data_IF_598303181202
#
_entry.id   IF_598303181202
#
_cell.length_a   1.000
_cell.length_b   1.000
_cell.length_c   1.000
_cell.angle_alpha   90.00
_cell.angle_beta   90.00
_cell.angle_gamma   90.00
#
_symmetry.space_group_name_H-M   'P 1'
#
loop_
_entity.id
_entity.type
_entity.pdbx_description
1 polymer ?
#
# COMPACT_ATOMS: atom_id res chain seq x y z
N UNK A 1 -9.03 19.37 -50.05
CA UNK A 1 -9.09 20.74 -50.00
C UNK A 1 -8.52 21.30 -48.65
N UNK A 2 -7.76 20.57 -47.98
CA UNK A 2 -6.26 20.68 -47.08
C UNK A 2 -7.62 21.57 -45.80
N UNK A 3 -8.62 20.80 -45.59
CA UNK A 3 -10.05 21.36 -44.41
C UNK A 3 -9.39 20.42 -43.40
N UNK A 4 -9.84 20.68 -42.09
CA UNK A 4 -9.62 19.52 -41.43
C UNK A 4 -10.33 18.67 -41.16
N UNK A 5 -10.98 17.49 -41.53
CA UNK A 5 -11.54 16.76 -41.01
C UNK A 5 -11.25 15.35 -40.40
N UNK A 6 -11.88 14.72 -39.22
CA UNK A 6 -12.18 13.56 -38.32
C UNK A 6 -11.60 12.80 -39.57
N UNK A 7 -10.26 12.01 -38.52
CA UNK A 7 -9.76 10.71 -39.18
C UNK A 7 -10.56 9.42 -39.75
N UNK A 8 -11.66 9.62 -38.80
CA UNK A 8 -12.78 8.43 -38.96
C UNK A 8 -13.89 8.25 -40.21
N UNK A 9 -13.43 9.87 -41.27
CA UNK A 9 -14.29 9.94 -42.31
C UNK A 9 -13.74 9.66 -43.39
N UNK A 10 -14.11 8.06 -44.33
CA UNK A 10 -13.64 8.00 -45.41
C UNK A 10 -13.46 8.66 -46.51
N UNK A 11 -15.06 9.91 -46.97
CA UNK A 11 -15.10 10.88 -47.82
C UNK A 11 -15.35 12.23 -47.43
N UNK A 12 -14.18 12.74 -47.39
CA UNK A 12 -14.34 14.39 -47.01
C UNK A 12 -15.75 15.34 -47.01
N UNK A 13 -16.38 15.36 -46.29
CA UNK A 13 -17.82 15.97 -46.42
C UNK A 13 -17.69 17.75 -46.99
N UNK A 14 -16.53 18.21 -47.31
CA UNK A 14 -16.60 19.44 -47.96
C UNK A 14 -15.95 18.97 -49.37
N UNK A 15 -15.55 18.38 -49.85
CA UNK A 15 -15.08 18.29 -50.98
C UNK A 15 -15.31 16.90 -51.92
N UNK A 16 -15.68 16.13 -51.12
CA UNK A 16 -16.00 14.43 -51.47
C UNK A 16 -14.81 13.81 -52.24
N UNK A 17 -13.98 14.15 -52.07
CA UNK A 17 -12.09 13.59 -51.89
C UNK A 17 -12.25 12.54 -50.79
N UNK A 18 -11.86 11.07 -51.30
CA UNK A 18 -11.35 10.12 -50.47
C UNK A 18 -10.10 10.90 -49.36
N UNK A 19 -10.60 10.65 -48.20
CA UNK A 19 -9.43 10.81 -47.13
C UNK A 19 -8.03 9.98 -47.70
N UNK A 20 -6.58 10.54 -47.61
CA UNK A 20 -5.57 9.98 -48.47
C UNK A 20 -5.42 9.05 -47.03
N UNK A 21 -5.06 7.65 -47.35
CA UNK A 21 -4.51 6.99 -46.26
C UNK A 21 -3.35 7.09 -46.48
N UNK A 22 -2.48 6.79 -45.07
CA UNK A 22 -1.50 7.18 -45.03
C UNK A 22 -0.77 6.13 -45.68
N UNK A 23 0.97 6.63 -46.44
CA UNK A 23 1.81 5.91 -46.64
C UNK A 23 2.23 4.57 -46.18
N UNK A 24 1.89 3.78 -46.50
CA UNK A 24 2.80 2.63 -46.16
C UNK A 24 4.56 2.38 -46.36
N UNK A 25 4.88 3.49 -46.08
CA UNK A 25 6.16 3.79 -45.93
C UNK A 25 6.67 3.78 -44.65
N UNK A 26 6.15 4.39 -43.68
CA UNK A 26 6.21 4.49 -42.42
C UNK A 26 6.09 3.62 -41.47
N UNK A 27 5.89 2.43 -41.13
CA UNK A 27 5.25 1.47 -40.51
C UNK A 27 5.61 2.10 -38.64
N UNK A 28 6.67 2.64 -38.49
CA UNK A 28 7.42 3.52 -37.25
C UNK A 28 7.29 5.14 -37.10
N UNK A 29 6.30 5.27 -37.95
CA UNK A 29 5.82 6.86 -38.02
C UNK A 29 5.56 7.27 -36.60
N UNK A 30 5.39 8.15 -35.56
CA UNK A 30 4.86 8.15 -34.47
C UNK A 30 4.98 9.83 -34.91
N UNK A 31 3.96 10.11 -34.66
CA UNK A 31 3.64 11.73 -35.14
C UNK A 31 3.43 12.65 -33.74
N UNK A 32 2.78 12.43 -32.83
CA UNK A 32 2.67 12.80 -31.74
C UNK A 32 3.81 12.70 -30.95
N UNK A 33 4.56 11.53 -30.84
CA UNK A 33 5.42 11.42 -29.92
C UNK A 33 5.41 10.35 -28.90
N UNK A 34 3.65 9.77 -28.74
CA UNK A 34 3.51 9.43 -27.67
C UNK A 34 4.31 7.75 -27.37
N UNK A 35 4.95 7.59 -28.24
CA UNK A 35 5.13 5.68 -28.19
C UNK A 35 4.11 5.39 -28.83
N UNK A 36 3.36 5.07 -29.59
CA UNK A 36 2.79 4.23 -29.97
C UNK A 36 2.44 4.62 -32.26
N UNK A 37 2.79 4.09 -32.98
CA UNK A 37 3.11 4.17 -34.21
C UNK A 37 1.50 4.82 -34.70
N UNK A 38 2.06 5.12 -35.96
CA UNK A 38 0.21 6.29 -36.32
C UNK A 38 -0.64 5.00 -36.95
N UNK A 39 0.34 3.97 -37.65
CA UNK A 39 -0.89 2.53 -38.00
C UNK A 39 -1.18 2.15 -36.72
N UNK A 40 -1.09 2.06 -36.21
CA UNK A 40 -1.35 0.95 -34.82
C UNK A 40 -2.41 2.27 -34.44
N UNK A 41 -1.98 3.19 -33.84
CA UNK A 41 -2.92 4.01 -33.65
C UNK A 41 -4.55 4.19 -34.72
N UNK A 42 -3.95 4.14 -36.01
CA UNK A 42 -5.32 4.04 -37.03
C UNK A 42 -6.16 2.48 -36.66
N UNK A 43 -5.26 1.41 -37.00
CA UNK A 43 -5.96 0.20 -36.34
C UNK A 43 -6.55 0.41 -34.95
N UNK A 44 -6.06 0.95 -33.63
CA UNK A 44 -7.10 0.95 -33.02
C UNK A 44 -8.07 1.93 -32.69
N UNK A 45 -7.76 3.04 -33.38
CA UNK A 45 -9.09 3.84 -34.18
C UNK A 45 -8.51 5.42 -32.84
N UNK A 46 -7.72 5.23 -32.32
CA UNK A 46 -6.67 6.27 -32.40
C UNK A 46 -7.15 7.53 -33.20
N UNK A 47 -6.33 8.73 -32.64
CA UNK A 47 -6.05 10.17 -33.34
C UNK A 47 -4.16 10.06 -33.00
N UNK A 48 -3.50 10.19 -34.47
CA UNK A 48 -1.95 10.02 -34.31
C UNK A 48 -1.40 11.39 -34.77
N UNK A 49 -1.94 12.50 -33.55
CA UNK A 49 -1.84 13.68 -33.23
C UNK A 49 -2.45 14.19 -31.95
N UNK A 50 -2.79 13.23 -31.10
CA UNK A 50 -3.26 13.70 -30.15
C UNK A 50 -2.40 12.67 -28.58
N UNK A 51 -1.46 13.07 -28.23
CA UNK A 51 -0.35 11.94 -27.44
C UNK A 51 -1.48 11.63 -26.17
N UNK A 52 -2.58 12.33 -26.09
CA UNK A 52 -3.13 11.56 -24.41
C UNK A 52 -3.50 10.65 -24.35
N UNK A 53 -4.33 9.96 -25.99
CA UNK A 53 -5.05 8.71 -26.50
C UNK A 53 -4.12 7.68 -26.31
N UNK A 54 -2.96 7.46 -26.26
CA UNK A 54 -1.82 6.81 -25.86
C UNK A 54 -2.38 6.31 -24.11
N UNK A 55 -2.26 7.03 -23.39
CA UNK A 55 -2.59 7.26 -21.89
C UNK A 55 -4.20 7.08 -21.65
N UNK A 56 -5.22 6.93 -22.78
CA UNK A 56 -6.29 7.27 -22.60
C UNK A 56 -6.37 5.31 -22.42
N UNK A 57 -7.72 5.26 -22.07
CA UNK A 57 -8.28 3.43 -21.35
C UNK A 57 -9.36 3.11 -22.37
N UNK A 58 -9.11 2.11 -23.54
CA UNK A 58 -9.80 2.20 -24.89
C UNK A 58 -11.00 1.47 -24.63
N UNK A 59 -10.90 0.80 -23.49
CA UNK A 59 -11.36 -0.77 -23.25
C UNK A 59 -12.19 -0.82 -21.78
N UNK A 60 -11.77 0.05 -21.00
CA UNK A 60 -12.08 -0.02 -19.89
C UNK A 60 -11.56 -0.65 -18.87
N UNK A 61 -10.31 -1.39 -18.86
CA UNK A 61 -10.08 -2.13 -17.74
C UNK A 61 -8.85 -2.17 -17.10
N UNK A 62 -8.81 -0.26 -16.85
CA UNK A 62 -7.87 0.06 -16.00
C UNK A 62 -6.26 0.42 -16.67
N UNK A 63 -6.08 -0.19 -17.17
CA UNK A 63 -4.47 0.14 -17.79
C UNK A 63 -4.91 1.22 -19.31
N UNK A 64 -4.00 1.54 -19.36
CA UNK A 64 -3.44 2.72 -20.55
C UNK A 64 -2.98 1.83 -22.15
N UNK A 65 -3.58 2.25 -22.97
CA UNK A 65 -3.36 1.79 -24.20
C UNK A 65 -2.17 1.23 -24.91
N UNK A 66 -1.00 2.26 -24.19
CA UNK A 66 0.31 2.28 -24.50
C UNK A 66 0.79 1.22 -23.97
N UNK A 67 0.52 1.00 -22.61
CA UNK A 67 1.32 -0.32 -21.33
C UNK A 67 0.75 -1.32 -21.92
N UNK A 68 -0.17 -1.82 -22.68
CA UNK A 68 -0.81 -2.55 -23.18
C UNK A 68 -0.10 -3.24 -24.12
N UNK A 69 0.07 -2.37 -24.85
CA UNK A 69 1.35 -2.77 -26.53
C UNK A 69 2.83 -2.93 -25.84
N UNK A 70 3.18 -1.74 -24.91
CA UNK A 70 4.11 -2.18 -24.51
C UNK A 70 4.65 -3.33 -23.77
N UNK A 71 3.45 -3.96 -23.55
CA UNK A 71 3.40 -5.52 -22.12
C UNK A 71 3.86 -6.40 -23.25
N UNK A 72 4.29 -7.46 -22.06
CA UNK A 72 4.95 -8.58 -23.04
C UNK A 72 4.66 -9.99 -22.32
N UNK A 73 4.10 -10.75 -23.03
CA UNK A 73 3.45 -10.40 -24.37
C UNK A 73 2.44 -9.35 -24.14
N UNK A 74 2.92 -8.26 -25.45
CA UNK A 74 1.62 -7.63 -25.77
C UNK A 74 0.33 -8.28 -25.79
N UNK A 75 -0.49 -7.43 -25.34
CA UNK A 75 -1.81 -7.35 -24.99
C UNK A 75 -3.16 -6.38 -26.13
N UNK A 76 -4.56 -6.63 -25.61
CA UNK A 76 -5.23 -6.29 -26.99
C UNK A 76 -6.21 -4.68 -26.29
N UNK A 77 -5.82 -3.80 -26.67
CA UNK A 77 -6.28 -2.70 -25.79
C UNK A 77 -7.90 -2.30 -26.04
N UNK A 78 -8.27 -3.38 -27.24
CA UNK A 78 -10.00 -3.38 -27.10
C UNK A 78 -10.86 -4.79 -26.46
N UNK A 79 -9.73 -5.50 -25.88
CA UNK A 79 -10.51 -6.78 -24.95
C UNK A 79 -10.21 -6.67 -23.88
N UNK A 80 -11.06 -5.88 -23.06
CA UNK A 80 -11.08 -6.24 -21.41
C UNK A 80 -10.45 -7.23 -20.30
N UNK A 81 -10.10 -8.83 -21.35
CA UNK A 81 -9.75 -9.53 -20.92
C UNK A 81 -8.21 -9.87 -21.05
N UNK A 82 -7.53 -9.16 -22.18
CA UNK A 82 -6.66 -9.19 -22.89
C UNK A 82 -5.86 -8.06 -22.01
N UNK A 83 -5.25 -8.72 -20.85
CA UNK A 83 -4.63 -6.93 -20.16
C UNK A 83 -3.43 -7.64 -19.30
N UNK A 84 -2.43 -6.40 -18.98
CA UNK A 84 -1.15 -6.85 -18.43
C UNK A 84 -2.04 -7.30 -17.04
N UNK A 85 -0.99 -8.22 -15.87
CA UNK A 85 -0.86 -8.59 -14.52
C UNK A 85 -1.95 -7.72 -13.73
N UNK A 86 -2.59 -7.40 -13.01
CA UNK A 86 -3.39 -6.42 -12.27
C UNK A 86 -3.23 -6.27 -11.35
N UNK A 87 -1.85 -6.89 -11.19
CA UNK A 87 -0.50 -6.32 -9.78
C UNK A 87 -0.06 -4.84 -10.40
N UNK A 88 -0.18 -4.85 -11.59
CA UNK A 88 0.40 -3.31 -12.61
C UNK A 88 -0.12 -2.31 -12.11
N UNK A 89 -1.43 -2.27 -11.34
CA UNK A 89 -2.47 -1.32 -11.02
C UNK A 89 -2.64 -0.72 -10.08
N UNK A 90 -1.91 -1.64 -8.44
CA UNK A 90 -1.30 -1.25 -7.58
C UNK A 90 -0.91 0.18 -7.19
N UNK A 91 -1.30 0.70 -6.50
CA UNK A 91 -0.72 2.19 -5.80
C UNK A 91 -0.88 2.07 -4.34
N UNK A 92 -0.12 2.70 -3.94
CA UNK A 92 0.17 3.16 -2.51
C UNK A 92 -0.75 4.02 -2.25
N UNK A 93 -2.11 4.59 -1.63
CA UNK A 93 -3.15 5.12 -1.32
C UNK A 93 -2.21 6.17 -0.05
N UNK A 94 -2.25 5.45 1.31
CA UNK A 94 -1.18 6.03 2.30
C UNK A 94 -0.96 4.86 2.82
N UNK A 95 0.00 5.57 4.21
CA UNK A 95 0.79 4.84 4.94
C UNK A 95 0.27 5.47 6.44
N UNK A 96 0.24 4.25 7.38
CA UNK A 96 -0.70 4.49 8.76
C UNK A 96 0.44 4.33 9.36
N UNK A 97 0.64 5.09 10.65
CA UNK A 97 1.17 4.23 11.57
C UNK A 97 0.38 3.59 12.72
N UNK A 98 0.78 2.15 12.56
CA UNK A 98 -0.01 0.99 13.57
C UNK A 98 0.31 0.90 15.09
N UNK A 99 -0.69 1.70 15.89
CA UNK A 99 -0.14 1.63 17.53
C UNK A 99 -0.50 0.50 18.05
N UNK A 100 0.21 0.44 19.13
CA UNK A 100 0.12 -0.18 20.13
C UNK A 100 -1.21 -0.67 20.64
N UNK A 101 -1.56 -1.95 20.18
CA UNK A 101 -3.61 -1.91 20.87
C UNK A 101 -3.36 -2.34 22.61
N UNK A 102 -2.33 -2.40 23.11
CA UNK A 102 -1.70 -2.63 24.79
C UNK A 102 -1.20 -1.29 24.84
N UNK A 103 -2.15 -0.93 26.53
CA UNK A 103 -1.11 0.24 27.49
C UNK A 103 -1.31 -0.53 28.54
N UNK A 104 0.64 -0.29 29.16
CA UNK A 104 0.57 -1.13 30.18
C UNK A 104 0.50 -0.20 31.36
N UNK A 105 -0.38 -0.25 32.32
CA UNK A 105 -1.13 -0.04 33.07
C UNK A 105 -0.50 0.50 34.89
N UNK A 106 -0.16 -0.79 34.88
CA UNK A 106 0.20 -1.43 36.16
C UNK A 106 1.37 -2.76 36.43
N UNK A 107 1.83 -2.37 37.46
CA UNK A 107 2.83 -3.70 37.99
C UNK A 107 2.60 -4.16 39.53
N UNK A 108 1.75 -4.98 39.77
CA UNK A 108 1.33 -5.32 41.16
C UNK A 108 2.78 -6.47 41.40
N UNK A 109 3.71 -6.53 42.57
CA UNK A 109 4.38 -7.15 43.41
C UNK A 109 3.10 -8.70 44.05
N UNK A 110 3.60 -9.89 44.12
CA UNK A 110 2.76 -10.49 44.38
C UNK A 110 3.22 -11.75 45.14
N UNK A 111 2.43 -12.06 46.58
CA UNK A 111 2.98 -12.79 47.66
C UNK A 111 3.59 -13.67 47.46
N UNK A 112 4.08 -14.28 46.27
CA UNK A 112 4.93 -15.31 45.73
C UNK A 112 6.07 -15.07 44.60
N UNK A 113 6.85 -13.12 45.38
CA UNK A 113 7.52 -12.69 45.02
C UNK A 113 7.66 -12.29 43.58
N UNK A 114 6.56 -12.79 42.63
CA UNK A 114 6.78 -12.38 41.16
C UNK A 114 6.03 -11.16 40.94
N UNK A 115 5.85 -11.07 39.92
CA UNK A 115 4.83 -9.13 39.40
C UNK A 115 3.83 -10.12 38.56
N UNK A 116 2.39 -9.35 38.63
CA UNK A 116 1.60 -9.38 37.63
C UNK A 116 1.40 -8.10 37.19
N UNK A 117 1.38 -8.61 35.21
CA UNK A 117 1.08 -7.05 35.13
C UNK A 117 -0.19 -6.63 34.34
N UNK A 118 -0.76 -5.71 34.05
CA UNK A 118 -2.00 -4.93 33.67
C UNK A 118 -1.74 -4.18 32.64
N UNK A 119 -2.06 -4.58 31.57
CA UNK A 119 -2.32 -4.32 30.44
C UNK A 119 -4.33 -3.94 30.06
N UNK A 120 -3.94 -2.79 29.38
CA UNK A 120 -5.52 -2.26 28.78
C UNK A 120 -5.16 -2.27 27.69
N UNK A 121 -6.27 -3.16 27.03
CA UNK A 121 -6.50 -2.78 25.36
C UNK A 121 -7.13 -2.05 24.94
N UNK A 122 -7.03 -1.04 23.93
CA UNK A 122 -7.67 -0.05 23.48
C UNK A 122 -8.52 0.15 22.06
N UNK A 123 -7.76 -0.83 21.20
CA UNK A 123 -8.56 -1.23 20.26
C UNK A 123 -8.48 -2.97 20.00
N UNK A 124 -9.10 -3.76 19.31
CA UNK A 124 -10.77 -2.87 18.67
C UNK A 124 -11.86 -3.29 19.92
N UNK A 125 -11.61 -3.55 21.38
CA UNK A 125 -12.47 -3.92 22.02
C UNK A 125 -11.79 -3.39 23.77
N UNK A 126 -12.34 -2.62 24.56
CA UNK A 126 -11.69 -2.28 25.46
C UNK A 126 -12.04 -3.26 26.79
N UNK A 127 -10.63 -3.94 26.90
CA UNK A 127 -10.62 -4.92 28.01
C UNK A 127 -9.41 -4.86 28.84
N UNK A 128 -9.58 -5.58 29.81
CA UNK A 128 -8.23 -4.96 30.93
C UNK A 128 -8.00 -6.71 31.16
N UNK A 129 -6.40 -6.66 31.06
CA UNK A 129 -5.51 -8.03 31.08
C UNK A 129 -4.68 -8.08 32.62
N UNK A 130 -4.73 -9.21 33.25
CA UNK A 130 -3.83 -8.84 34.26
C UNK A 130 -3.18 -10.35 34.42
N UNK A 131 -1.88 -10.37 33.63
CA UNK A 131 -1.32 -11.56 33.49
C UNK A 131 0.12 -11.44 33.89
N UNK A 132 0.81 -12.35 33.92
CA UNK A 132 2.12 -12.93 34.01
C UNK A 132 3.53 -12.44 33.12
N UNK A 133 4.61 -12.90 34.04
CA UNK A 133 5.92 -12.82 33.26
C UNK A 133 5.74 -13.95 32.23
N UNK A 134 6.14 -13.56 30.68
CA UNK A 134 5.89 -14.73 30.03
C UNK A 134 4.80 -15.48 29.78
N UNK A 135 4.10 -14.86 30.49
CA UNK A 135 2.32 -15.32 29.99
C UNK A 135 1.38 -14.91 28.61
N UNK A 136 0.83 -15.07 27.48
CA UNK A 136 0.17 -15.15 26.94
C UNK A 136 -1.18 -13.79 26.97
N UNK A 137 -0.83 -12.82 26.60
CA UNK A 137 -2.25 -11.92 27.19
C UNK A 137 -3.70 -12.32 26.22
N UNK A 138 -4.05 -13.81 26.51
CA UNK A 138 -5.12 -14.20 26.26
C UNK A 138 -5.54 -13.97 24.02
N UNK A 139 -6.41 -13.73 24.01
CA UNK A 139 -6.56 -13.47 22.14
C UNK A 139 -5.68 -12.50 21.32
N UNK A 140 -5.15 -11.87 22.43
CA UNK A 140 -4.62 -10.43 21.71
C UNK A 140 -3.80 -10.70 20.66
N UNK A 141 -2.93 -11.94 21.14
CA UNK A 141 -1.39 -11.95 20.04
C UNK A 141 -0.71 -11.60 20.61
N UNK A 142 -0.20 -11.15 21.93
CA UNK A 142 1.28 -10.76 22.46
C UNK A 142 1.40 -11.87 23.22
N UNK A 143 2.26 -11.99 24.16
CA UNK A 143 3.23 -12.30 25.22
C UNK A 143 3.27 -11.18 26.07
N UNK A 144 3.66 -11.05 27.22
CA UNK A 144 3.90 -10.63 28.33
C UNK A 144 5.75 -10.87 28.57
N UNK A 145 6.64 -9.86 28.35
CA UNK A 145 8.22 -10.58 28.46
C UNK A 145 8.38 -10.05 30.10
N UNK A 146 9.21 -8.93 30.27
CA UNK A 146 10.06 -9.14 31.74
C UNK A 146 9.64 -7.63 31.85
N UNK A 147 9.48 -7.39 33.22
CA UNK A 147 9.04 -6.24 33.73
C UNK A 147 9.86 -5.40 34.60
N UNK A 148 10.50 -4.45 34.31
CA UNK A 148 11.40 -3.71 34.95
C UNK A 148 10.59 -2.52 35.49
N UNK A 149 10.86 -2.76 36.96
CA UNK A 149 9.96 -1.69 38.25
C UNK A 149 11.11 -0.50 38.10
N UNK A 150 11.11 0.65 37.67
CA UNK A 150 11.65 1.97 38.31
C UNK A 150 10.39 2.96 38.57
N UNK A 151 11.36 3.53 39.55
CA UNK A 151 10.70 4.76 40.35
C UNK A 151 11.44 6.14 39.65
N UNK A 152 11.11 7.51 39.09
CA UNK A 152 11.85 8.22 38.87
C UNK A 152 11.24 9.76 39.74
N UNK A 153 11.93 10.54 40.46
CA UNK A 153 11.46 11.25 40.75
C UNK A 153 11.80 12.55 39.81
N UNK A 154 10.73 13.40 39.68
CA UNK A 154 10.69 14.74 39.39
C UNK A 154 10.10 15.74 39.27
N UNK A 155 10.42 16.80 39.73
CA UNK A 155 9.99 18.54 40.44
C UNK A 155 8.25 17.90 39.76
N UNK A 156 6.88 18.68 40.51
CA UNK A 156 5.89 18.73 39.95
C UNK A 156 5.97 20.10 39.16
N UNK A 157 5.14 19.54 38.23
CA UNK A 157 5.26 21.19 37.43
C UNK A 157 4.17 22.11 37.54
N UNK A 158 3.07 22.09 38.57
CA UNK A 158 2.14 22.84 39.26
C UNK A 158 2.81 23.14 40.03
N UNK A 159 3.96 22.82 40.94
CA UNK A 159 4.26 22.82 42.38
C UNK A 159 5.99 22.84 42.05
N UNK A 160 6.89 24.29 42.00
CA UNK A 160 8.63 24.02 41.66
C UNK A 160 8.89 23.88 43.13
N UNK A 161 10.22 22.93 43.52
CA UNK A 161 11.05 22.54 44.81
C UNK A 161 9.49 21.41 45.14
N UNK A 162 8.76 20.78 45.28
CA UNK A 162 7.48 19.59 45.20
C UNK A 162 8.31 18.41 44.48
N UNK A 163 9.26 17.43 45.07
CA UNK A 163 9.80 15.96 44.31
C UNK A 163 8.64 15.28 44.00
N UNK A 164 7.71 14.74 43.10
CA UNK A 164 7.38 13.50 43.15
C UNK A 164 7.54 12.41 42.43
N UNK A 165 7.68 11.34 43.33
CA UNK A 165 7.76 9.91 42.85
C UNK A 165 7.21 9.55 41.44
N UNK A 166 7.22 9.60 40.30
CA UNK A 166 6.76 8.89 39.54
C UNK A 166 7.47 7.53 38.82
N UNK A 167 6.37 6.61 38.76
CA UNK A 167 6.29 5.51 37.64
C UNK A 167 6.54 5.33 36.60
N UNK A 168 7.67 4.65 36.39
CA UNK A 168 8.53 5.05 35.27
C UNK A 168 8.72 3.53 34.76
N UNK A 169 8.14 2.62 35.14
CA UNK A 169 8.26 0.96 34.87
C UNK A 169 8.10 0.70 33.28
N UNK A 170 9.01 -0.43 32.96
CA UNK A 170 8.72 -0.73 31.29
C UNK A 170 8.46 -2.75 31.52
N UNK A 171 7.48 -2.65 30.28
CA UNK A 171 7.45 -4.10 30.10
C UNK A 171 7.88 -4.28 28.67
N UNK A 172 8.49 -5.29 28.63
CA UNK A 172 8.51 -6.22 27.14
C UNK A 172 7.54 -6.76 26.51
N UNK A 173 6.91 -6.24 25.34
CA UNK A 173 5.92 -7.33 25.27
C UNK A 173 6.64 -8.04 23.88
N UNK A 174 6.14 -9.21 23.59
CA UNK A 174 6.58 -10.03 22.33
C UNK A 174 5.16 -10.25 21.53
N UNK A 175 5.24 -9.85 20.72
CA UNK A 175 4.11 -10.12 19.28
C UNK A 175 4.59 -11.94 18.62
N UNK A 176 3.23 -12.47 18.57
CA UNK A 176 3.69 -14.26 18.42
C UNK A 176 3.45 -14.34 17.10
N UNK A 177 3.07 -13.49 16.35
CA UNK A 177 3.28 -13.54 14.73
C UNK A 177 4.29 -13.16 14.09
N UNK A 178 5.32 -12.42 14.54
CA UNK A 178 6.61 -12.51 14.26
C UNK A 178 7.52 -12.35 14.77
N UNK A 179 7.49 -12.70 16.18
CA UNK A 179 8.11 -12.93 17.52
C UNK A 179 9.30 -11.20 17.51
N UNK A 180 8.15 -10.18 16.93
CA UNK A 180 8.78 -9.18 17.48
C UNK A 180 8.42 -8.40 18.74
N UNK A 181 10.08 -7.89 19.74
CA UNK A 181 9.73 -7.13 20.75
C UNK A 181 9.71 -5.81 20.86
N UNK A 182 8.54 -5.35 21.80
CA UNK A 182 7.79 -4.25 21.65
C UNK A 182 8.51 -3.36 23.27
N UNK A 183 9.20 -2.63 23.46
CA UNK A 183 8.73 -2.16 24.86
C UNK A 183 8.09 -1.16 25.21
N UNK A 184 7.05 -1.62 25.97
CA UNK A 184 6.18 0.09 26.55
C UNK A 184 6.37 -0.08 28.11
N UNK A 185 6.49 1.90 28.14
CA UNK A 185 6.49 2.62 29.18
C UNK A 185 4.94 2.38 29.54
N UNK A 186 4.45 2.91 31.52
CA UNK A 186 3.76 2.51 31.76
C UNK A 186 2.84 3.99 31.49
N UNK A 187 1.86 3.94 31.51
CA UNK A 187 1.11 4.91 30.90
C UNK A 187 1.28 5.13 29.74
N UNK A 188 2.16 4.85 28.92
CA UNK A 188 2.43 5.42 27.32
C UNK A 188 1.17 4.71 26.25
N UNK A 189 0.44 5.30 26.10
CA UNK A 189 -0.64 4.94 24.61
C UNK A 189 -0.43 5.42 23.69
N UNK A 190 -0.27 5.10 22.56
CA UNK A 190 -0.60 5.44 21.16
C UNK A 190 0.65 5.21 20.13
N UNK A 191 1.53 4.32 20.87
CA UNK A 191 3.29 4.10 20.52
C UNK A 191 2.67 3.48 19.28
N UNK A 192 3.58 4.03 17.95
CA UNK A 192 3.84 3.42 16.65
C UNK A 192 4.58 2.30 16.80
N UNK A 193 3.96 1.15 16.49
CA UNK A 193 5.09 -0.31 16.43
C UNK A 193 5.27 -0.54 14.90
N UNK A 194 4.44 -0.34 13.68
CA UNK A 194 4.66 -0.84 12.76
C UNK A 194 4.19 0.47 11.52
N UNK A 195 4.60 0.74 10.23
CA UNK A 195 3.83 1.14 9.09
C UNK A 195 2.79 0.41 8.45
N UNK A 196 1.89 0.25 8.75
CA UNK A 196 0.30 -0.11 7.82
C UNK A 196 0.69 0.73 6.28
N UNK A 197 0.66 0.02 4.95
CA UNK A 197 0.51 0.53 3.96
C UNK A 197 -0.79 0.31 3.81
N UNK A 198 -1.81 1.19 2.77
CA UNK A 198 -2.84 0.89 2.68
C UNK A 198 -2.78 0.82 1.25
N UNK A 199 -2.59 0.10 0.03
CA UNK A 199 -3.05 -0.18 -1.55
C UNK A 199 -4.24 -0.45 -1.82
N UNK A 200 -4.24 0.66 -2.99
CA UNK A 200 -5.51 0.10 -4.00
C UNK A 200 -5.29 -0.23 -4.82
N UNK A 201 -6.54 -0.79 -5.63
CA UNK A 201 -6.15 -1.24 -6.39
C UNK A 201 -7.46 -0.03 -7.72
N UNK A 202 -7.01 0.72 -8.20
CA UNK A 202 -8.03 2.06 -9.00
C UNK A 202 -9.43 1.23 -9.66
N UNK A 203 -9.11 0.20 -10.51
CA UNK A 203 -10.24 -0.51 -11.40
C UNK A 203 -11.36 -0.99 -10.62
N UNK A 204 -11.11 -1.29 -9.31
CA UNK A 204 -12.75 -1.40 -8.47
C UNK A 204 -12.72 -0.95 -7.04
N UNK A 205 -11.96 0.22 -6.77
CA UNK A 205 -11.26 0.49 -5.37
C UNK A 205 -10.84 -0.62 -4.03
N UNK A 206 -10.28 -1.46 -4.36
CA UNK A 206 -10.33 -2.40 -3.71
C UNK A 206 -9.42 -1.91 -2.84
N UNK A 207 -9.18 -1.68 -1.72
CA UNK A 207 -8.55 -1.80 -0.58
C UNK A 207 -7.68 -2.56 -0.05
N UNK A 208 -6.04 -2.82 0.51
CA UNK A 208 -5.62 -4.09 0.98
C UNK A 208 -4.60 -2.78 2.06
N UNK A 209 -4.81 -3.30 3.41
CA UNK A 209 -4.11 -2.61 4.03
C UNK A 209 -2.90 -3.89 4.70
N UNK A 210 -1.59 -3.57 4.14
CA UNK A 210 -0.34 -4.58 4.54
C UNK A 210 0.71 -3.89 5.46
N UNK A 211 1.69 -4.80 6.40
CA UNK A 211 2.31 -4.75 7.11
C UNK A 211 3.64 -5.34 6.55
N UNK A 212 5.22 -4.59 6.54
CA UNK A 212 5.67 -5.34 6.50
C UNK A 212 6.26 -7.32 6.53
N UNK A 213 6.64 -7.70 6.27
CA UNK A 213 6.41 -9.56 6.36
C UNK A 213 5.06 -10.10 6.69
N UNK A 214 3.81 -8.92 6.08
CA UNK A 214 2.69 -9.92 5.82
C UNK A 214 2.69 -10.98 4.68
N UNK A 215 1.00 -10.50 4.47
CA UNK A 215 0.75 -11.40 2.72
C UNK A 215 -0.29 -9.94 2.26
N UNK A 216 0.28 -10.76 1.01
CA UNK A 216 -1.10 -9.51 0.01
C UNK A 216 -1.70 -10.35 -0.76
N UNK A 217 -3.47 -10.66 -0.51
CA UNK A 217 -3.77 -11.33 -1.86
C UNK A 217 -4.38 -10.48 -2.86
N UNK A 218 -4.17 -10.71 -3.80
CA UNK A 218 -5.09 -9.80 -5.19
C UNK A 218 -5.67 -10.92 -5.97
N UNK A 219 -6.49 -10.74 -6.17
CA UNK A 219 -7.71 -11.81 -7.06
C UNK A 219 -6.98 -13.25 -6.65
N UNK A 220 -6.35 -13.81 -7.40
CA UNK A 220 -6.23 -15.16 -7.41
C UNK A 220 -4.59 -15.33 -7.35
N UNK A 221 -3.93 -14.50 -7.16
CA UNK A 221 -2.29 -14.62 -6.76
C UNK A 221 -2.32 -13.73 -5.58
N UNK A 222 -1.07 -14.35 -4.90
CA UNK A 222 -0.54 -14.30 -3.41
C UNK A 222 0.66 -13.39 -3.51
N UNK A 223 0.82 -12.88 -2.18
CA UNK A 223 2.26 -11.88 -2.52
C UNK A 223 2.86 -11.85 -1.20
N UNK A 224 4.20 -11.94 -0.82
CA UNK A 224 4.33 -11.56 0.38
C UNK A 224 4.92 -9.88 0.17
N UNK A 225 4.62 -9.45 1.40
CA UNK A 225 5.29 -7.64 1.59
C UNK A 225 6.67 -8.06 2.11
N UNK A 226 7.81 -7.19 1.51
CA UNK A 226 8.82 -7.48 1.60
C UNK A 226 9.40 -6.11 2.64
N UNK A 227 9.02 -4.99 1.57
CA UNK A 227 9.55 -3.71 2.59
C UNK A 227 8.19 -2.67 2.42
N UNK A 228 8.27 -2.01 3.20
CA UNK A 228 7.05 -0.61 3.18
C UNK A 228 8.53 0.68 3.25
N UNK A 229 8.60 1.19 2.42
CA UNK A 229 9.60 2.48 2.25
C UNK A 229 8.79 3.95 2.89
N UNK A 230 9.07 4.42 3.84
CA UNK A 230 8.15 5.85 4.58
C UNK A 230 8.76 6.80 3.76
N UNK A 231 9.91 6.73 2.90
CA UNK A 231 10.31 7.86 2.77
C UNK A 231 9.90 8.32 1.00
N UNK A 232 9.45 7.24 0.50
CA UNK A 232 9.18 6.94 -0.99
C UNK A 232 7.76 6.66 -1.50
N UNK A 233 7.12 6.33 0.14
CA UNK A 233 5.75 5.98 -0.12
C UNK A 233 5.67 4.88 -0.87
N UNK A 234 6.70 3.72 -0.83
CA UNK A 234 6.44 2.55 -1.93
C UNK A 234 6.47 0.97 -1.09
N UNK A 235 5.66 0.46 -1.56
CA UNK A 235 5.52 -1.14 -0.91
C UNK A 235 6.41 -2.35 -2.03
N UNK A 236 7.30 -2.65 -1.59
CA UNK A 236 8.06 -4.39 -2.40
C UNK A 236 7.48 -5.51 -2.23
N UNK A 237 6.22 -5.57 -2.52
CA UNK A 237 5.85 -7.50 -2.80
C UNK A 237 6.65 -7.88 -3.75
N UNK A 238 6.85 -9.89 -3.30
CA UNK A 238 7.57 -10.77 -3.82
C UNK A 238 6.26 -11.68 -4.33
N UNK A 239 5.81 -11.91 -5.46
CA UNK A 239 4.64 -13.30 -5.80
C UNK A 239 5.11 -14.50 -4.98
N UNK A 240 4.24 -15.01 -4.51
CA UNK A 240 4.24 -16.45 -3.75
C UNK A 240 4.78 -17.97 -5.09
N UNK A 241 4.70 -17.57 -5.81
CA UNK A 241 4.25 -18.49 -7.23
C UNK A 241 5.57 -18.30 -7.84
N UNK A 242 5.91 -17.48 -8.47
CA UNK A 242 6.90 -16.71 -9.32
C UNK A 242 8.07 -16.41 -8.89
N UNK A 243 8.19 -15.80 -7.65
CA UNK A 243 9.30 -15.69 -6.79
C UNK A 243 9.79 -14.06 -7.30
N UNK A 244 8.34 -13.16 -8.49
CA UNK A 244 8.81 -12.03 -9.23
C UNK A 244 8.95 -10.83 -7.99
N UNK A 245 9.57 -9.85 -7.87
CA UNK A 245 9.70 -8.59 -6.71
C UNK A 245 8.67 -7.87 -7.65
N UNK A 246 7.97 -6.72 -7.00
CA UNK A 246 7.59 -5.72 -7.68
C UNK A 246 7.50 -4.28 -6.62
N UNK A 247 7.87 -3.46 -7.36
CA UNK A 247 7.55 -2.06 -6.04
C UNK A 247 6.51 -1.55 -6.79
N UNK A 248 5.46 -1.43 -5.95
CA UNK A 248 4.04 -0.77 -6.01
C UNK A 248 4.46 0.81 -5.30
N UNK A 249 4.34 2.03 -6.43
CA UNK A 249 4.40 3.09 -5.88
C UNK A 249 3.57 3.81 -5.66
N UNK A 250 2.98 5.32 -4.62
CA UNK A 250 2.20 5.69 -4.35
C UNK A 250 1.35 5.98 -5.26
N UNK A 251 0.33 6.44 -5.05
CA UNK A 251 -0.86 7.12 -5.96
C UNK A 251 -0.37 8.25 -6.22
N UNK A 252 -0.58 9.18 -7.31
CA UNK A 252 -0.73 10.24 -7.53
C UNK A 252 -1.76 10.97 -7.27
#
# INVERSE_FOLDING_TARGET
>A
CQKPIPYSVETCPFCGGGQPKPSETNLEKDSDGDGIPDRIEIELGLNPQDPADAKGDLDSDGFSNIEELSAKPPTDPKDPKSHPAVVNLLRVKELRGKRMPLVFSAVNKMPDGKYQIVFNQIEPTRRTYWVRENEKIDETGFMAGTVTVKSVERENPNMPGIKMREDASTVTVKRLSDNKEVTLKINESGKVTDVEAVIVLPLDNAEYSVVEGGTLKVREETFRVLTVDSGKTSVTIENEASGQQKVIPKLD
#
